data_IF_455707360237
#
_entry.id   IF_455707360237
#
_cell.length_a   1.000
_cell.length_b   1.000
_cell.length_c   1.000
_cell.angle_alpha   90.00
_cell.angle_beta   90.00
_cell.angle_gamma   90.00
#
_symmetry.space_group_name_H-M   'P 1'
#
loop_
_entity.id
_entity.type
_entity.pdbx_description
1 polymer ?
#
# COMPACT_ATOMS: atom_id res chain seq x y z
N UNK A 1 -30.81 -2.87 6.31
CA UNK A 1 -28.83 -2.80 5.92
C UNK A 1 -28.62 -2.58 4.46
N UNK A 2 -28.06 -1.50 4.52
CA UNK A 2 -27.30 -1.18 2.92
C UNK A 2 -26.68 -2.15 2.53
N UNK A 3 -26.48 -2.61 1.68
CA UNK A 3 -25.41 -3.88 1.06
C UNK A 3 -23.67 -3.19 1.17
N UNK A 4 -23.82 -1.49 0.89
CA UNK A 4 -22.90 -0.82 1.38
C UNK A 4 -21.90 -1.02 2.05
N UNK A 5 -22.86 -0.61 3.50
CA UNK A 5 -22.51 -1.06 5.14
C UNK A 5 -22.17 -2.57 5.46
N UNK A 6 -22.73 -3.52 4.92
CA UNK A 6 -22.23 -4.83 5.44
C UNK A 6 -20.89 -4.81 4.70
N UNK A 7 -20.81 -4.83 3.51
CA UNK A 7 -19.56 -5.05 2.68
C UNK A 7 -18.60 -3.60 3.48
N UNK A 8 -18.21 -2.60 4.07
CA UNK A 8 -17.55 -2.27 4.96
C UNK A 8 -17.31 -2.11 5.64
N UNK A 9 -18.32 -2.77 6.42
CA UNK A 9 -17.91 -3.70 7.81
C UNK A 9 -16.78 -4.92 7.74
N UNK A 10 -17.39 -5.97 6.49
CA UNK A 10 -16.48 -6.52 5.92
C UNK A 10 -14.89 -6.32 5.54
N UNK A 11 -15.07 -5.36 5.74
CA UNK A 11 -13.51 -4.45 4.81
C UNK A 11 -12.42 -4.41 5.56
N UNK A 12 -13.04 -3.80 7.41
CA UNK A 12 -12.50 -2.94 8.36
C UNK A 12 -11.61 -4.49 9.17
N UNK A 13 -13.17 -5.07 8.92
CA UNK A 13 -13.09 -6.66 10.06
C UNK A 13 -11.73 -7.65 9.48
N UNK A 14 -11.66 -7.65 8.08
CA UNK A 14 -10.69 -8.47 7.59
C UNK A 14 -9.30 -8.40 7.90
N UNK A 15 -8.46 -9.26 7.50
CA UNK A 15 -6.89 -9.15 7.70
C UNK A 15 -6.45 -8.77 6.20
N UNK A 16 -7.25 -7.87 5.42
CA UNK A 16 -6.62 -6.83 4.04
C UNK A 16 -6.55 -5.91 4.81
N UNK A 17 -7.26 -5.29 5.59
CA UNK A 17 -6.83 -3.94 5.96
C UNK A 17 -5.96 -3.77 7.11
N UNK A 18 -5.86 -5.15 8.15
CA UNK A 18 -4.78 -4.99 8.78
C UNK A 18 -3.24 -5.34 7.86
N UNK A 19 -3.32 -5.88 6.66
CA UNK A 19 -1.99 -6.01 6.07
C UNK A 19 -1.72 -4.96 4.77
N UNK A 20 -2.94 -3.87 4.52
CA UNK A 20 -2.72 -2.96 3.83
C UNK A 20 -2.21 -1.63 4.59
N UNK A 21 -2.24 -1.71 5.96
CA UNK A 21 -2.27 -0.72 7.20
C UNK A 21 -0.24 -1.40 7.57
N UNK A 22 -0.40 -2.85 7.53
CA UNK A 22 1.19 -3.38 7.86
C UNK A 22 2.22 -3.16 6.77
N UNK A 23 1.49 -2.91 5.39
CA UNK A 23 1.97 -2.28 4.05
C UNK A 23 2.37 -0.66 4.20
N UNK A 24 1.59 -0.19 4.58
CA UNK A 24 1.54 1.65 5.10
C UNK A 24 2.36 2.00 6.22
N UNK A 25 2.44 0.84 7.48
CA UNK A 25 2.91 1.53 8.56
C UNK A 25 4.22 0.56 8.91
N UNK A 26 4.51 -0.13 7.84
CA UNK A 26 5.99 -0.60 7.92
C UNK A 26 6.38 -1.55 8.61
N UNK A 27 5.84 -2.51 9.12
CA UNK A 27 6.33 -3.74 9.22
C UNK A 27 5.48 -5.11 8.78
N UNK A 28 6.36 -5.82 7.94
CA UNK A 28 5.68 -6.62 7.42
C UNK A 28 6.80 -7.83 7.49
N UNK A 29 6.27 -9.05 8.34
CA UNK A 29 7.01 -9.94 8.65
C UNK A 29 7.52 -11.05 7.72
N UNK A 30 8.64 -11.25 7.89
CA UNK A 30 8.83 -12.47 6.56
C UNK A 30 7.99 -13.41 5.73
N UNK A 31 6.54 -13.27 6.16
CA UNK A 31 5.47 -14.16 5.30
C UNK A 31 4.76 -13.12 4.52
N UNK A 32 5.18 -12.25 3.63
CA UNK A 32 4.71 -11.92 2.25
C UNK A 32 4.75 -12.99 1.52
N UNK A 33 5.45 -13.89 1.81
CA UNK A 33 5.33 -15.22 0.65
C UNK A 33 4.05 -15.88 0.89
N UNK A 34 3.09 -16.20 1.74
CA UNK A 34 1.52 -16.50 2.27
C UNK A 34 0.85 -15.97 1.07
N UNK A 35 0.29 -14.51 0.22
CA UNK A 35 -0.42 -13.97 -0.23
C UNK A 35 -0.81 -14.22 -0.98
N UNK A 36 -2.06 -14.90 -1.23
CA UNK A 36 -2.74 -15.23 -2.51
C UNK A 36 -2.09 -13.81 -3.58
N UNK A 37 -2.08 -14.49 -5.06
CA UNK A 37 -2.14 -13.47 -6.50
C UNK A 37 -2.85 -12.22 -6.27
N UNK A 38 -4.10 -12.47 -5.65
CA UNK A 38 -5.12 -11.46 -5.81
C UNK A 38 -5.32 -9.94 -4.49
N UNK A 39 -4.77 -10.93 -3.36
CA UNK A 39 -4.34 -10.22 -1.91
C UNK A 39 -2.90 -9.41 -2.58
N UNK A 40 -2.20 -10.06 -3.11
CA UNK A 40 -0.85 -8.59 -3.21
C UNK A 40 -1.29 -7.76 -4.40
N UNK A 41 -2.13 -8.10 -5.10
CA UNK A 41 -2.43 -7.09 -6.39
C UNK A 41 -3.28 -5.78 -5.61
N UNK A 42 -4.19 -6.39 -4.94
CA UNK A 42 -5.28 -5.30 -3.74
C UNK A 42 -4.02 -4.53 -3.39
N UNK A 43 -2.99 -4.99 -2.30
CA UNK A 43 -1.73 -4.10 -1.93
C UNK A 43 -1.22 -3.12 -2.75
N UNK A 44 -0.96 -3.85 -3.65
CA UNK A 44 -0.23 -2.93 -4.59
C UNK A 44 -1.16 -1.54 -5.34
N UNK A 45 -2.34 -1.67 -5.19
CA UNK A 45 -3.67 -1.38 -5.83
C UNK A 45 -3.65 0.00 -4.58
N UNK A 46 -3.85 -0.26 -3.26
CA UNK A 46 -3.68 0.41 -2.42
C UNK A 46 -2.33 1.60 -1.75
N UNK A 47 -1.64 1.01 -2.86
CA UNK A 47 -0.48 1.85 -2.69
C UNK A 47 -0.09 3.20 -3.69
N UNK A 48 -0.68 2.46 -4.94
CA UNK A 48 -0.65 3.50 -5.74
C UNK A 48 -1.73 4.71 -5.72
N UNK A 49 -2.81 4.19 -4.89
CA UNK A 49 -4.22 4.70 -4.62
C UNK A 49 -4.04 6.17 -3.39
N UNK A 50 -2.88 5.75 -2.81
CA UNK A 50 -2.64 6.70 -1.21
C UNK A 50 -2.11 7.91 -1.70
N UNK A 51 -2.66 9.08 -1.40
CA UNK A 51 -1.82 10.47 -1.54
C UNK A 51 -1.38 10.74 0.07
N UNK A 52 -0.47 11.97 0.21
CA UNK A 52 0.20 12.45 0.84
C UNK A 52 -0.49 11.31 2.14
N UNK A 53 -0.93 12.01 3.51
CA UNK A 53 -1.30 11.11 3.94
C UNK A 53 -2.36 10.22 4.37
N UNK A 54 -3.09 10.14 3.34
CA UNK A 54 -4.39 9.52 2.65
C UNK A 54 -3.85 8.16 3.12
N UNK A 55 -4.95 7.43 3.71
CA UNK A 55 -4.84 5.53 4.08
C UNK A 55 -5.84 5.38 2.69
N UNK A 56 -5.52 4.04 1.96
CA UNK A 56 -7.00 3.91 1.02
C UNK A 56 -6.95 2.19 1.43
N UNK A 57 -7.82 1.88 1.39
CA UNK A 57 -8.50 0.10 1.57
C UNK A 57 -8.70 -0.02 0.51
N UNK A 58 -8.09 -1.19 -0.04
CA UNK A 58 -8.55 -1.90 -1.20
C UNK A 58 -9.04 -3.15 -1.01
N UNK A 59 -10.52 -3.89 -1.53
CA UNK A 59 -11.66 -5.09 -1.85
C UNK A 59 -11.01 -5.56 -3.17
N UNK A 60 -10.90 -6.71 -3.61
CA UNK A 60 -10.97 -6.86 -5.22
C UNK A 60 -12.01 -8.20 -4.34
N UNK A 61 -13.01 -8.21 -5.23
CA UNK A 61 -13.65 -9.38 -5.67
C UNK A 61 -13.29 -10.02 -6.95
N UNK A 62 -13.17 -11.27 -7.02
CA UNK A 62 -12.53 -11.65 -8.50
C UNK A 62 -14.52 -12.08 -9.21
N UNK A 63 -14.92 -12.49 -9.97
CA UNK A 63 -15.66 -12.53 -10.25
C UNK A 63 -15.40 -13.43 -11.81
N UNK A 64 -16.21 -14.45 -12.52
CA UNK A 64 -15.52 -15.54 -13.18
C UNK A 64 -15.57 -14.78 -15.03
N UNK A 65 -15.93 -13.68 -15.01
CA UNK A 65 -15.42 -12.14 -16.69
C UNK A 65 -15.02 -10.78 -15.71
N UNK A 66 -14.76 -11.10 -14.62
CA UNK A 66 -13.57 -9.89 -14.35
C UNK A 66 -13.62 -9.38 -12.56
N UNK A 67 -13.56 -8.60 -12.89
CA UNK A 67 -13.64 -8.22 -10.99
C UNK A 67 -14.54 -6.55 -10.43
N UNK A 68 -15.05 -6.62 -9.03
CA UNK A 68 -15.03 -5.65 -8.49
C UNK A 68 -14.29 -4.98 -7.57
N UNK A 69 -13.88 -4.01 -7.48
CA UNK A 69 -12.80 -3.19 -7.09
C UNK A 69 -13.37 -2.36 -5.83
N UNK A 70 -13.56 -2.51 -4.78
CA UNK A 70 -13.52 -1.78 -3.37
C UNK A 70 -12.84 -0.98 -2.85
N UNK A 71 -12.97 0.41 -3.03
CA UNK A 71 -12.07 1.39 -2.94
C UNK A 71 -12.70 2.15 -1.32
N UNK A 72 -11.52 2.62 -0.24
CA UNK A 72 -12.11 3.19 0.71
C UNK A 72 -10.69 3.96 1.27
N UNK A 73 -11.28 5.34 1.51
CA UNK A 73 -10.24 6.52 2.01
C UNK A 73 -10.24 7.07 2.82
N UNK A 74 -9.75 7.48 3.97
CA UNK A 74 -9.58 8.33 5.17
C UNK A 74 -9.96 9.69 4.63
N UNK A 75 -10.26 9.92 3.51
CA UNK A 75 -10.93 11.49 3.06
C UNK A 75 -11.20 11.43 2.02
N UNK A 76 -11.89 12.85 1.85
CA UNK A 76 -12.91 12.69 0.78
C UNK A 76 -12.24 12.23 -0.91
N UNK A 77 -13.45 12.12 -1.40
CA UNK A 77 -12.87 11.88 -2.86
C UNK A 77 -13.23 13.05 -3.82
N UNK A 78 -12.31 13.80 -4.40
CA UNK A 78 -11.89 14.56 -5.14
C UNK A 78 -12.20 13.93 -6.53
N UNK A 79 -12.47 15.04 -7.75
CA UNK A 79 -13.05 14.73 -8.72
C UNK A 79 -11.65 13.88 -9.89
N UNK A 80 -10.51 14.59 -9.38
CA UNK A 80 -9.45 13.96 -10.32
C UNK A 80 -9.29 12.82 -9.47
N UNK A 81 -9.38 11.93 -8.26
CA UNK A 81 -9.47 10.47 -7.97
C UNK A 81 -10.07 9.83 -9.00
N UNK A 82 -11.48 10.42 -9.34
CA UNK A 82 -12.20 9.63 -9.71
C UNK A 82 -11.45 9.30 -11.71
N UNK A 83 -10.73 10.61 -11.91
CA UNK A 83 -10.45 10.76 -13.30
C UNK A 83 -8.95 9.78 -13.03
N UNK A 84 -8.17 9.90 -12.15
CA UNK A 84 -7.21 9.09 -11.80
C UNK A 84 -7.35 7.47 -11.81
N UNK A 85 -8.09 7.05 -11.31
CA UNK A 85 -8.48 5.52 -11.44
C UNK A 85 -9.07 4.96 -12.39
N UNK A 86 -9.91 6.02 -13.31
CA UNK A 86 -10.58 5.80 -14.50
C UNK A 86 -9.21 5.32 -15.39
N UNK A 87 -8.27 6.46 -15.51
CA UNK A 87 -6.96 6.29 -16.74
C UNK A 87 -6.34 4.90 -15.74
N UNK A 88 -6.55 4.77 -14.68
CA UNK A 88 -5.46 3.27 -14.19
C UNK A 88 -6.21 2.14 -14.72
N UNK A 89 -7.33 2.13 -14.60
CA UNK A 89 -8.54 1.17 -15.03
C UNK A 89 -8.55 0.67 -16.15
N UNK A 90 -8.16 1.51 -17.20
CA UNK A 90 -8.10 1.88 -18.83
C UNK A 90 -6.97 1.53 -19.43
N UNK A 91 -5.62 1.50 -18.51
CA UNK A 91 -4.32 1.28 -18.43
C UNK A 91 -4.31 -0.05 -18.39
N UNK A 92 -4.82 -1.02 -17.38
CA UNK A 92 -4.90 -2.27 -17.50
C UNK A 92 -5.73 -3.31 -18.45
N UNK A 93 -6.67 -2.41 -18.90
CA UNK A 93 -7.79 -2.91 -19.56
C UNK A 93 -6.44 -3.07 -20.81
N UNK A 94 -5.96 -2.15 -21.37
CA UNK A 94 -5.12 -2.31 -22.64
C UNK A 94 -4.23 -3.14 -22.15
N UNK A 95 -3.28 -3.18 -21.50
CA UNK A 95 -2.22 -3.64 -20.98
C UNK A 95 -2.73 -5.65 -21.19
N UNK A 96 -3.55 -5.92 -20.40
CA UNK A 96 -4.01 -6.79 -20.64
C UNK A 96 -4.96 -7.83 -21.98
N UNK A 97 -5.52 -6.74 -22.47
CA UNK A 97 -6.28 -6.90 -23.74
C UNK A 97 -4.80 -7.85 -24.92
N UNK A 98 -3.59 -6.97 -24.14
CA UNK A 98 -2.69 -7.22 -25.22
C UNK A 98 -1.46 -8.36 -25.23
N UNK A 99 -1.99 -8.99 -23.50
CA UNK A 99 -1.28 -9.88 -22.43
C UNK A 99 -0.86 -11.63 -23.62
N UNK A 100 -0.01 -11.93 -24.12
CA UNK A 100 1.20 -11.65 -22.69
C UNK A 100 1.95 -10.79 -23.60
N UNK A 101 2.04 -9.70 -25.00
CA UNK A 101 2.91 -8.56 -25.13
C UNK A 101 2.77 -7.58 -24.24
N UNK A 102 4.28 -7.37 -24.07
CA UNK A 102 4.42 -5.69 -23.68
C UNK A 102 4.39 -4.61 -24.73
N UNK A 103 3.41 -3.89 -23.74
CA UNK A 103 2.84 -2.48 -24.48
C UNK A 103 3.63 -1.37 -23.65
N UNK A 104 4.96 -1.29 -24.66
CA UNK A 104 6.00 -0.46 -23.90
C UNK A 104 5.59 1.04 -23.62
N UNK A 105 4.93 2.15 -24.43
CA UNK A 105 4.50 3.22 -24.35
C UNK A 105 3.08 2.80 -23.44
N UNK A 106 2.13 2.28 -23.30
CA UNK A 106 1.18 2.19 -22.42
C UNK A 106 1.55 1.62 -21.32
N UNK A 107 2.39 0.70 -20.60
CA UNK A 107 3.00 0.87 -19.35
C UNK A 107 3.92 2.09 -19.34
N UNK A 108 4.73 2.68 -19.84
CA UNK A 108 5.41 4.07 -19.35
C UNK A 108 4.36 4.95 -19.22
N UNK A 109 3.52 4.79 -19.86
CA UNK A 109 2.07 6.38 -19.41
C UNK A 109 1.77 5.96 -17.86
N UNK A 110 1.22 4.83 -17.97
CA UNK A 110 0.87 4.11 -17.01
C UNK A 110 1.88 4.46 -15.44
N UNK A 111 3.50 4.38 -15.60
CA UNK A 111 3.88 4.58 -14.64
C UNK A 111 4.17 6.18 -14.38
N UNK A 112 4.14 6.86 -15.03
CA UNK A 112 4.41 8.61 -15.18
C UNK A 112 3.09 9.00 -14.46
N UNK A 113 1.88 8.40 -14.65
CA UNK A 113 0.73 8.65 -14.02
C UNK A 113 0.35 8.58 -13.15
N UNK A 114 0.56 7.38 -12.54
CA UNK A 114 1.00 6.32 -10.94
C UNK A 114 2.39 7.46 -10.38
N UNK A 115 3.21 8.07 -10.86
CA UNK A 115 4.36 9.03 -10.10
C UNK A 115 3.74 10.19 -9.86
N UNK A 116 3.00 10.52 -10.34
CA UNK A 116 2.26 12.34 -11.00
C UNK A 116 1.59 12.01 -9.46
N UNK A 117 0.47 10.89 -9.78
CA UNK A 117 -0.83 11.08 -8.46
C UNK A 117 -0.31 10.68 -7.28
N UNK A 118 0.61 9.69 -7.12
CA UNK A 118 1.47 9.56 -5.48
C UNK A 118 2.52 10.88 -5.31
N UNK A 119 2.78 11.37 -6.02
CA UNK A 119 4.31 12.44 -6.19
C UNK A 119 4.50 12.87 -4.67
N UNK A 120 3.64 13.98 -3.85
CA UNK A 120 3.57 14.47 -2.53
C UNK A 120 4.19 13.16 -1.30
N UNK A 121 3.32 12.33 -1.95
CA UNK A 121 3.64 10.81 -0.58
C UNK A 121 5.02 10.53 -0.62
N UNK A 122 5.35 10.04 -2.36
CA UNK A 122 7.21 9.63 -2.45
C UNK A 122 7.89 10.67 -2.10
N UNK A 123 7.56 11.77 -2.31
CA UNK A 123 8.49 13.11 -2.27
C UNK A 123 9.09 13.12 -0.57
N UNK A 124 7.83 12.75 0.47
CA UNK A 124 7.54 12.75 2.12
C UNK A 124 8.26 11.59 2.54
N UNK A 125 8.20 10.22 1.91
CA UNK A 125 8.60 9.08 2.08
C UNK A 125 10.50 9.41 1.71
N UNK A 126 10.98 9.91 0.14
CA UNK A 126 12.25 10.08 0.34
C UNK A 126 13.08 11.44 1.03
N UNK A 127 11.96 12.37 1.58
CA UNK A 127 12.48 13.39 2.41
C UNK A 127 12.99 12.36 4.07
N UNK A 128 12.35 11.88 4.19
CA UNK A 128 12.65 10.81 5.17
C UNK A 128 14.45 9.83 5.08
N UNK A 129 13.92 9.42 4.12
CA UNK A 129 15.25 8.52 3.82
C UNK A 129 16.78 9.11 3.36
N UNK A 130 16.34 10.58 2.73
CA UNK A 130 17.85 11.79 2.98
C UNK A 130 18.07 12.28 4.27
N UNK A 131 17.12 12.63 5.43
CA UNK A 131 16.85 12.72 6.62
C UNK A 131 18.01 11.47 7.50
N UNK A 132 17.74 9.98 6.84
CA UNK A 132 18.46 9.39 7.51
C UNK A 132 19.92 9.15 7.27
N UNK A 133 19.98 9.16 6.15
CA UNK A 133 21.22 9.83 5.40
C UNK A 133 22.20 10.57 5.83
N UNK A 134 21.34 11.95 6.10
CA UNK A 134 22.36 13.00 6.67
C UNK A 134 22.74 12.74 7.85
N UNK A 135 21.87 11.99 8.94
CA UNK A 135 22.33 11.84 10.45
C UNK A 135 23.08 10.89 10.64
N UNK A 136 23.07 9.85 9.44
CA UNK A 136 24.24 8.72 9.63
C UNK A 136 25.53 9.00 8.65
N UNK A 137 25.92 9.94 8.18
CA UNK A 137 27.26 10.01 7.16
C UNK A 137 27.98 8.97 7.46
N UNK A 138 28.71 8.22 8.71
CA UNK A 138 29.35 7.74 8.35
C UNK A 138 29.34 6.22 8.64
N UNK A 139 27.80 5.73 8.91
CA UNK A 139 27.40 4.47 9.09
C UNK A 139 27.60 3.45 7.86
N UNK A 140 27.92 2.61 8.21
CA UNK A 140 28.26 1.40 7.34
C UNK A 140 27.24 1.52 5.87
N UNK A 141 26.16 1.11 6.36
CA UNK A 141 25.16 0.82 5.92
C UNK A 141 24.40 1.89 4.94
N UNK A 142 24.46 3.32 5.51
CA UNK A 142 24.37 4.61 4.90
C UNK A 142 25.46 4.49 3.23
N UNK A 143 26.95 4.55 3.28
CA UNK A 143 27.40 4.47 2.83
C UNK A 143 27.32 3.30 1.94
N UNK A 144 27.02 2.05 2.05
CA UNK A 144 26.85 0.62 0.86
C UNK A 144 25.53 1.47 0.45
N UNK A 145 24.84 2.05 0.88
CA UNK A 145 23.50 2.69 0.02
C UNK A 145 24.38 3.99 -1.10
N UNK A 146 24.63 4.71 -0.49
CA UNK A 146 25.04 5.95 -1.29
C UNK A 146 25.70 5.24 -2.36
N UNK A 147 27.02 4.35 -1.86
CA UNK A 147 27.72 3.69 -3.10
C UNK A 147 27.06 2.70 -4.37
N UNK A 148 25.97 2.38 -3.77
CA UNK A 148 24.83 1.70 -4.78
C UNK A 148 24.14 2.46 -5.26
N UNK A 149 23.55 3.71 -4.87
CA UNK A 149 22.75 4.89 -5.95
C UNK A 149 24.17 5.14 -6.91
N UNK A 150 24.98 5.49 -6.59
CA UNK A 150 25.96 6.49 -7.47
C UNK A 150 26.15 5.85 -8.49
N UNK A 151 26.28 3.72 -8.50
CA UNK A 151 27.07 3.21 -9.33
C UNK A 151 25.09 3.37 -10.06
N UNK A 152 24.51 3.46 -9.65
CA UNK A 152 22.86 3.13 -10.50
C UNK A 152 21.88 4.93 -11.09
N UNK A 153 22.78 5.72 -10.81
CA UNK A 153 22.02 7.32 -11.12
C UNK A 153 23.19 8.10 -11.64
N UNK A 154 23.08 8.22 -12.37
CA UNK A 154 24.03 9.47 -12.80
C UNK A 154 23.07 11.25 -11.96
N UNK A 155 23.95 11.81 -12.08
CA UNK A 155 23.60 13.13 -11.62
C UNK A 155 22.22 13.53 -12.32
N UNK A 156 22.08 13.84 -13.43
CA UNK A 156 20.54 14.02 -14.06
C UNK A 156 19.42 13.48 -12.98
N UNK A 157 19.74 12.06 -12.60
CA UNK A 157 18.46 11.38 -12.36
C UNK A 157 18.37 11.37 -11.10
N UNK A 158 19.27 11.73 -10.08
CA UNK A 158 19.21 11.69 -8.38
C UNK A 158 17.60 12.67 -7.83
N UNK A 159 16.98 13.47 -9.04
CA UNK A 159 15.82 14.05 -8.95
C UNK A 159 14.67 13.06 -9.20
N UNK A 160 14.82 12.10 -10.19
CA UNK A 160 13.71 11.40 -10.70
C UNK A 160 13.47 10.66 -9.44
N UNK A 161 12.32 10.65 -9.08
CA UNK A 161 11.60 10.10 -8.15
C UNK A 161 11.30 8.27 -8.85
N UNK A 162 10.92 8.50 -9.64
CA UNK A 162 10.78 7.03 -10.34
C UNK A 162 12.35 6.11 -10.40
N UNK A 163 13.12 6.58 -11.24
CA UNK A 163 14.57 6.00 -10.71
C UNK A 163 15.08 5.85 -9.49
N UNK A 164 15.12 6.60 -8.86
CA UNK A 164 14.78 6.75 -7.20
C UNK A 164 14.14 5.38 -6.82
N UNK A 165 12.93 5.36 -7.03
CA UNK A 165 12.19 4.08 -6.23
C UNK A 165 12.74 2.76 -6.94
N UNK A 166 12.88 2.66 -8.00
CA UNK A 166 13.41 1.77 -8.42
C UNK A 166 14.89 1.53 -8.70
N UNK A 167 15.91 1.87 -7.82
CA UNK A 167 16.74 1.71 -7.09
C UNK A 167 16.66 1.25 -6.10
N UNK A 168 16.23 2.17 -5.36
CA UNK A 168 15.58 1.55 -3.67
C UNK A 168 14.94 0.21 -3.48
N UNK A 169 14.06 -0.27 -4.25
CA UNK A 169 13.59 -1.49 -4.91
C UNK A 169 14.92 -2.88 -5.00
N UNK A 170 15.88 -2.30 -5.55
CA UNK A 170 16.95 -3.39 -5.75
C UNK A 170 17.82 -3.41 -5.01
N UNK A 171 18.11 -2.01 -4.11
CA UNK A 171 19.09 -2.31 -2.93
C UNK A 171 18.42 -3.17 -1.96
N UNK A 172 16.94 -2.51 -1.37
CA UNK A 172 16.00 -3.39 -0.59
C UNK A 172 15.98 -4.86 -0.91
N UNK A 173 15.95 -5.52 -2.19
CA UNK A 173 15.76 -6.55 -2.34
C UNK A 173 17.32 -7.53 -2.17
N UNK A 174 18.56 -7.02 -2.06
CA UNK A 174 20.05 -7.05 -1.62
C UNK A 174 20.34 -7.33 -0.43
N UNK A 175 19.61 -6.14 0.28
CA UNK A 175 19.79 -6.66 1.69
C UNK A 175 18.54 -6.68 2.77
N UNK A 176 17.54 -6.70 2.45
CA UNK A 176 16.55 -7.67 3.01
C UNK A 176 16.31 -8.24 4.22
N UNK A 177 17.63 -8.91 4.28
CA UNK A 177 17.46 -10.21 5.02
C UNK A 177 18.63 -9.91 6.04
N UNK A 178 19.42 -9.12 5.84
CA UNK A 178 20.75 -8.29 6.35
C UNK A 178 20.17 -7.89 8.07
N UNK A 179 20.55 -9.04 8.76
CA UNK A 179 20.18 -8.59 10.51
C UNK A 179 21.00 -7.18 10.84
N UNK A 180 21.93 -6.99 10.17
CA UNK A 180 22.55 -5.75 10.44
C UNK A 180 22.78 -4.58 10.50
N UNK A 181 21.72 -4.31 9.48
CA UNK A 181 20.95 -3.10 8.85
C UNK A 181 20.40 -2.56 9.60
N UNK A 182 20.40 -1.41 10.16
CA UNK A 182 19.22 -0.37 10.99
C UNK A 182 17.98 -0.66 10.63
N UNK A 183 17.10 -1.04 11.28
CA UNK A 183 15.13 -1.32 11.27
C UNK A 183 14.81 -0.46 10.23
N UNK A 184 15.35 1.02 10.60
CA UNK A 184 14.82 2.15 10.75
C UNK A 184 14.98 2.69 9.19
N UNK A 185 16.38 3.00 9.21
CA UNK A 185 17.11 3.14 7.30
C UNK A 185 16.18 1.78 6.55
N UNK A 186 16.55 0.51 6.78
CA UNK A 186 15.79 -0.44 5.74
C UNK A 186 14.37 -0.07 5.57
N UNK A 187 13.41 0.13 6.16
CA UNK A 187 12.16 0.41 6.56
C UNK A 187 11.79 1.46 5.36
N UNK A 188 12.66 3.16 5.41
CA UNK A 188 12.51 3.97 4.52
C UNK A 188 13.03 3.50 3.05
N UNK A 189 13.94 2.79 2.59
CA UNK A 189 14.26 2.07 1.60
C UNK A 189 13.15 1.58 0.99
N UNK A 190 12.56 0.28 2.05
CA UNK A 190 11.14 -0.18 1.55
C UNK A 190 10.43 0.59 1.06
N UNK A 191 10.20 1.04 1.84
CA UNK A 191 8.97 2.53 1.41
C UNK A 191 8.66 3.35 0.57
N UNK A 192 10.32 3.73 0.12
CA UNK A 192 10.67 4.45 -1.04
C UNK A 192 10.50 3.54 -2.57
N UNK A 193 10.62 2.43 -2.47
CA UNK A 193 11.06 0.86 -3.38
C UNK A 193 9.95 0.51 -3.71
N UNK A 194 8.88 0.40 -2.67
CA UNK A 194 7.42 0.39 -2.73
C UNK A 194 6.42 0.36 -3.65
N UNK A 195 6.44 1.72 -4.28
CA UNK A 195 6.07 2.42 -5.93
C UNK A 195 6.65 2.28 -6.60
N UNK A 196 7.57 1.61 -7.19
CA UNK A 196 8.01 0.91 -8.23
C UNK A 196 8.05 -0.33 -8.00
N UNK A 197 7.83 -1.08 -7.15
CA UNK A 197 7.81 -2.83 -6.76
C UNK A 197 5.48 -2.70 -7.19
N UNK A 198 4.92 -1.78 -6.43
CA UNK A 198 3.54 -2.20 -6.94
C UNK A 198 3.31 -1.37 -8.23
N UNK A 199 3.52 -0.89 -8.56
CA UNK A 199 3.78 -0.54 -10.38
C UNK A 199 4.45 -1.69 -11.08
N UNK A 200 5.38 -2.24 -10.76
CA UNK A 200 5.85 -3.39 -11.44
C UNK A 200 4.94 -4.70 -11.62
N UNK A 201 4.72 -4.98 -10.20
CA UNK A 201 3.89 -6.09 -10.04
C UNK A 201 1.93 -6.43 -10.28
N UNK A 202 1.39 -5.07 -10.32
CA UNK A 202 0.45 -4.31 -10.92
C UNK A 202 0.52 -5.11 -12.34
N UNK A 203 1.45 -4.41 -13.49
CA UNK A 203 1.56 -4.52 -14.68
C UNK A 203 2.08 -6.31 -15.05
N UNK A 204 2.66 -6.91 -14.02
CA UNK A 204 3.14 -8.46 -14.38
C UNK A 204 1.67 -8.79 -14.18
N UNK A 205 0.85 -8.46 -13.46
CA UNK A 205 -0.56 -9.67 -13.08
C UNK A 205 -1.79 -9.06 -14.39
N UNK A 206 -1.29 -7.77 -14.72
CA UNK A 206 -2.51 -7.33 -16.23
C UNK A 206 -2.01 -8.70 -17.12
N UNK A 207 -0.84 -8.50 -17.48
CA UNK A 207 -0.20 -8.93 -18.76
C UNK A 207 -0.03 -10.72 -18.40
N UNK A 208 -0.39 -11.09 -17.08
CA UNK A 208 -0.82 -12.87 -17.13
C UNK A 208 -1.79 -12.94 -18.15
N UNK A 209 -1.61 -13.99 -18.83
CA UNK A 209 -2.89 -14.60 -19.65
C UNK A 209 -3.79 -15.54 -18.39
N UNK A 210 -3.60 -15.76 -17.44
CA UNK A 210 -4.66 -16.35 -16.27
C UNK A 210 -5.51 -15.29 -15.63
N UNK A 211 -4.95 -14.31 -16.01
CA UNK A 211 -5.48 -12.94 -14.83
C UNK A 211 -6.36 -12.04 -15.60
N UNK A 212 -6.23 -12.24 -17.65
CA UNK A 212 -6.74 -11.38 -18.66
C UNK A 212 -8.43 -11.26 -18.04
N UNK A 213 -8.84 -12.92 -17.49
CA UNK A 213 -10.73 -12.53 -17.31
C UNK A 213 -10.66 -11.32 -16.02
N UNK A 214 -10.01 -10.85 -15.22
CA UNK A 214 -10.05 -9.69 -14.54
C UNK A 214 -10.20 -8.66 -14.73
N UNK A 215 -9.29 -7.97 -16.07
CA UNK A 215 -8.78 -7.03 -16.63
C UNK A 215 -10.59 -6.40 -17.79
N UNK A 216 -11.63 -7.80 -18.24
CA UNK A 216 -12.21 -7.63 -19.21
C UNK A 216 -13.47 -6.86 -18.26
N UNK A 217 -14.03 -6.77 -16.97
CA UNK A 217 -14.75 -6.15 -16.73
C UNK A 217 -14.11 -6.01 -15.25
N UNK A 218 -14.27 -4.20 -15.09
CA UNK A 218 -13.53 -4.03 -13.82
C UNK A 218 -14.87 -2.97 -13.72
N UNK A 219 -15.56 -3.03 -12.19
CA UNK A 219 -16.22 -2.59 -11.31
C UNK A 219 -15.37 -2.00 -10.65
N UNK A 220 -15.57 -0.25 -10.46
CA UNK A 220 -15.28 0.01 -8.95
C UNK A 220 -15.97 0.80 -8.54
N UNK A 221 -16.16 0.54 -6.99
CA UNK A 221 -17.49 0.94 -5.86
C UNK A 221 -16.75 1.81 -5.12
N UNK A 222 -16.82 3.08 -5.00
CA UNK A 222 -16.17 4.10 -4.12
C UNK A 222 -17.33 3.81 -2.78
N UNK A 223 -16.28 3.64 -1.43
CA UNK A 223 -16.86 4.00 0.26
C UNK A 223 -17.07 5.10 0.34
N UNK A 224 -18.56 5.28 0.84
CA UNK A 224 -17.98 6.85 1.35
C UNK A 224 -17.05 6.91 2.49
N UNK A 225 -16.61 8.11 2.58
CA UNK A 225 -15.48 8.16 3.30
C UNK A 225 -16.63 8.45 5.20
N UNK A 226 -16.71 7.84 5.25
CA UNK A 226 -17.22 8.46 6.83
C UNK A 226 -15.81 9.12 7.65
N UNK A 227 -15.30 10.70 7.33
CA UNK A 227 -15.05 11.74 8.16
C UNK A 227 -15.39 11.72 9.18
N UNK A 228 -14.84 10.86 10.42
CA UNK A 228 -15.65 10.68 11.73
C UNK A 228 -14.71 11.51 12.47
N UNK A 229 -15.42 12.66 12.64
CA UNK A 229 -15.11 14.04 13.42
C UNK A 229 -15.24 13.62 14.73
N UNK A 230 -16.48 12.72 15.24
CA UNK A 230 -17.10 13.02 16.38
C UNK A 230 -17.59 12.09 17.20
N UNK A 231 -16.96 10.49 16.82
CA UNK A 231 -17.09 9.38 17.39
C UNK A 231 -16.09 9.14 18.56
N UNK A 232 -16.01 8.51 19.68
CA UNK A 232 -15.58 8.11 21.18
C UNK A 232 -14.93 7.34 20.21
N UNK A 233 -13.53 7.28 20.32
CA UNK A 233 -12.63 5.98 19.67
C UNK A 233 -12.92 4.60 20.91
N UNK A 234 -14.09 3.98 20.02
CA UNK A 234 -13.96 2.31 20.59
C UNK A 234 -12.73 1.94 21.05
N UNK A 235 -12.25 0.94 22.28
CA UNK A 235 -11.41 0.67 22.41
C UNK A 235 -11.37 -0.86 20.57
N UNK A 236 -10.11 -0.88 20.67
CA UNK A 236 -9.82 -1.70 19.14
C UNK A 236 -10.58 -2.95 19.30
N UNK A 237 -10.59 -3.59 20.32
CA UNK A 237 -11.65 -4.55 21.17
C UNK A 237 -13.17 -4.60 20.60
N UNK A 238 -13.30 -3.00 20.56
CA UNK A 238 -15.13 -2.96 20.31
C UNK A 238 -15.21 -2.99 18.87
N UNK A 239 -14.28 -2.16 18.19
CA UNK A 239 -14.12 -1.79 16.60
C UNK A 239 -14.17 -3.23 16.39
N UNK A 240 -13.48 -4.24 16.60
CA UNK A 240 -13.03 -5.47 15.94
C UNK A 240 -14.74 -6.67 16.50
N UNK A 241 -14.89 -6.35 17.57
CA UNK A 241 -16.02 -7.12 17.98
C UNK A 241 -16.98 -6.68 17.32
N UNK A 242 -17.58 -5.27 16.97
CA UNK A 242 -18.74 -4.49 16.19
C UNK A 242 -18.25 -5.18 15.00
N UNK A 243 -16.96 -5.17 14.29
CA UNK A 243 -17.08 -5.62 12.62
C UNK A 243 -16.83 -7.33 12.23
N UNK A 244 -16.60 -7.91 13.50
CA UNK A 244 -16.65 -9.38 13.15
C UNK A 244 -17.91 -10.23 13.80
N UNK A 245 -18.86 -10.27 12.87
CA UNK A 245 -20.40 -10.80 13.53
C UNK A 245 -20.17 -11.98 14.20
N UNK A 246 -19.53 -12.86 13.93
CA UNK A 246 -19.41 -14.14 14.97
C UNK A 246 -18.06 -14.21 15.91
N UNK A 247 -18.55 -14.32 16.98
CA UNK A 247 -17.71 -14.43 18.82
C UNK A 247 -16.83 -15.45 17.92
N UNK A 248 -16.70 -17.02 16.97
CA UNK A 248 -15.82 -17.66 17.30
C UNK A 248 -14.73 -16.96 15.73
N UNK A 249 -15.18 -16.32 15.22
CA UNK A 249 -14.35 -15.62 14.22
C UNK A 249 -13.77 -14.94 15.32
N UNK A 250 -14.52 -13.40 16.21
CA UNK A 250 -13.55 -12.62 16.97
C UNK A 250 -12.70 -13.64 17.97
N UNK A 251 -12.84 -14.91 17.89
CA UNK A 251 -11.40 -15.16 18.71
C UNK A 251 -10.57 -15.72 18.14
N UNK A 252 -10.51 -16.09 17.08
CA UNK A 252 -9.63 -16.43 16.45
C UNK A 252 -8.75 -15.53 15.90
N UNK A 253 -9.45 -14.26 15.82
CA UNK A 253 -8.26 -13.20 15.23
C UNK A 253 -7.77 -12.87 16.44
N UNK A 254 -8.34 -12.91 17.88
CA UNK A 254 -7.70 -11.84 18.93
C UNK A 254 -6.72 -13.34 19.15
N UNK A 255 -6.73 -14.85 18.80
CA UNK A 255 -5.69 -15.67 19.09
C UNK A 255 -4.95 -15.65 18.19
N UNK A 256 -4.68 -15.29 17.11
CA UNK A 256 -3.64 -14.86 16.22
C UNK A 256 -2.52 -13.26 16.16
N UNK A 257 -3.72 -12.12 16.87
CA UNK A 257 -2.87 -11.10 17.51
C UNK A 257 -2.32 -11.35 18.95
N UNK A 258 -2.81 -12.15 19.68
CA UNK A 258 -1.94 -12.71 20.86
C UNK A 258 -0.67 -13.40 20.67
N UNK A 259 -0.58 -13.76 19.74
CA UNK A 259 1.02 -15.01 19.30
C UNK A 259 1.70 -13.96 18.62
N UNK A 260 1.42 -12.53 18.53
CA UNK A 260 2.28 -11.65 18.28
C UNK A 260 1.93 -10.16 18.86
N UNK A 261 2.80 -10.43 19.82
CA UNK A 261 3.11 -9.39 21.08
C UNK A 261 3.09 -7.56 20.30
N UNK A 262 4.14 -7.80 19.80
CA UNK A 262 4.35 -6.35 19.06
C UNK A 262 3.37 -5.85 18.18
N UNK A 263 2.36 -6.49 17.24
CA UNK A 263 0.96 -6.36 16.82
C UNK A 263 0.01 -5.40 17.95
N UNK A 264 -0.44 -6.36 19.08
CA UNK A 264 -0.76 -6.12 20.07
C UNK A 264 -0.59 -4.71 20.52
N UNK A 265 0.63 -4.41 20.84
CA UNK A 265 1.10 -3.23 21.67
C UNK A 265 1.05 -2.30 20.62
N UNK A 266 1.18 -2.22 19.28
CA UNK A 266 0.71 -0.93 18.47
C UNK A 266 -0.83 -0.82 18.19
N UNK A 267 -1.67 -1.89 18.01
CA UNK A 267 -3.28 -1.85 17.89
C UNK A 267 -3.57 -0.88 19.40
N UNK A 268 -3.23 -1.29 20.53
CA UNK A 268 -3.38 -0.88 22.09
C UNK A 268 -2.64 0.80 21.79
N UNK A 269 -1.50 1.15 21.21
CA UNK A 269 -0.65 2.75 20.57
C UNK A 269 -1.60 3.79 19.74
N UNK A 270 -1.93 2.64 19.06
CA UNK A 270 -2.70 3.44 17.83
C UNK A 270 -4.24 3.54 18.26
N UNK A 271 -5.14 2.98 19.00
CA UNK A 271 -6.33 3.06 19.87
C UNK A 271 -6.27 4.05 21.40
N UNK A 272 -5.40 3.76 21.89
CA UNK A 272 -5.23 4.37 23.23
C UNK A 272 -4.21 5.76 23.64
N UNK A 273 -3.71 5.69 22.29
CA UNK A 273 -2.63 6.99 22.53
C UNK A 273 -3.69 8.40 22.50
N UNK A 274 -3.75 9.04 23.32
CA UNK A 274 -4.31 10.56 23.33
C UNK A 274 -3.45 11.57 22.91
N UNK A 275 -2.38 11.59 22.18
CA UNK A 275 -1.97 12.29 21.30
C UNK A 275 -2.84 12.03 19.61
N UNK A 276 -2.89 11.39 19.32
CA UNK A 276 -3.47 10.62 17.83
C UNK A 276 -5.15 11.24 18.09
N UNK A 277 -5.23 11.20 18.92
CA UNK A 277 -6.97 12.45 19.30
C UNK A 277 -7.16 13.97 19.13
N UNK A 278 -5.97 14.54 19.44
CA UNK A 278 -5.36 16.10 18.55
C UNK A 278 -5.10 16.12 17.65
N UNK A 279 -4.52 15.17 16.73
CA UNK A 279 -3.88 15.71 15.38
C UNK A 279 -5.01 15.42 14.02
N UNK A 280 -6.08 14.88 14.53
CA UNK A 280 -7.50 14.66 13.67
C UNK A 280 -8.14 15.61 13.72
N UNK A 281 -8.28 17.07 14.98
CA UNK A 281 -9.26 17.77 14.80
C UNK A 281 -8.31 19.34 14.28
N UNK A 282 -7.44 18.98 13.18
CA UNK A 282 -6.81 19.95 12.65
C UNK A 282 -6.83 19.89 11.08
#
# INVERSE_FOLDING_TARGET
MDQFEEREKELYSKECVAESINFVVGEVSEDATSLMPHERFSCNLATILARDKEVVAVRLKVLPNGCEIYLFKNFAWLEYDYKYINKIKNYLKIISKNAPMKTCDVERNFYKEVMSYCSVKLESRLKKLKNDIQKHVNNRDVNSFKEFISTKLNEKDRNNSYKISKVCLRYYRLIKNDSNIHPKFLRHIKKVGSYFGSMKEIIECARNIHYKPLFTYVRVYYGRPEIINNHPIYSWENIIKRYTEDDHKYNIFTDRCLAKPEVMERMKKVYTDKATRQQQQQ
#
